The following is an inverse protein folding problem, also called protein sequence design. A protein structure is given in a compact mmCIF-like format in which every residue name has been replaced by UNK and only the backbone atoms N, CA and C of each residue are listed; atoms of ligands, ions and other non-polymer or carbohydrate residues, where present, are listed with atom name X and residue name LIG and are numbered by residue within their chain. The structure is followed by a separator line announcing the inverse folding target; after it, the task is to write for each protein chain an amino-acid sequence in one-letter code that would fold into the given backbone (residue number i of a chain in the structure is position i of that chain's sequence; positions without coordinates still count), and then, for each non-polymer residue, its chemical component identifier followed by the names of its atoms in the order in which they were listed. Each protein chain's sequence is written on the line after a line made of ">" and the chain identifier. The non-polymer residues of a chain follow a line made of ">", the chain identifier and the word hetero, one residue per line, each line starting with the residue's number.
data_IF_910501572830
#
_entry.id   IF_910501572830
#
_cell.length_a   1.000
_cell.length_b   1.000
_cell.length_c   1.000
_cell.angle_alpha   90.00
_cell.angle_beta   90.00
_cell.angle_gamma   90.00
#
_symmetry.space_group_name_H-M   'P 1'
#
loop_
_entity.id
_entity.type
_entity.pdbx_description
1 polymer ?
#
# COMPACT_ATOMS: atom_id res chain seq x y z
N UNK A 1 51.03 46.00 -37.01
CA UNK A 1 51.50 46.20 -35.54
C UNK A 1 50.18 46.82 -34.02
N UNK A 2 50.44 46.64 -33.09
CA UNK A 2 49.18 44.77 -32.39
C UNK A 2 48.34 45.72 -32.37
N UNK A 3 47.22 45.08 -32.00
CA UNK A 3 47.10 43.78 -30.81
C UNK A 3 46.19 43.68 -30.22
N UNK A 4 45.52 43.64 -29.73
CA UNK A 4 44.58 43.58 -28.79
C UNK A 4 43.85 41.73 -28.63
N UNK A 5 44.64 41.47 -27.66
CA UNK A 5 45.09 40.19 -27.05
C UNK A 5 43.70 39.74 -25.92
N UNK A 6 42.65 38.78 -26.43
CA UNK A 6 41.93 38.45 -25.76
C UNK A 6 42.17 36.91 -24.34
N UNK A 7 43.08 38.02 -23.60
CA UNK A 7 43.04 37.01 -22.14
C UNK A 7 42.43 35.85 -21.57
N UNK A 8 42.87 34.59 -21.32
CA UNK A 8 42.33 33.50 -21.00
C UNK A 8 41.39 33.77 -19.10
N UNK A 9 40.25 33.08 -18.97
CA UNK A 9 40.07 32.30 -17.96
C UNK A 9 40.13 31.85 -16.29
N UNK A 10 40.15 32.57 -15.46
CA UNK A 10 40.54 32.08 -13.85
C UNK A 10 38.55 32.23 -13.38
N UNK A 11 37.96 30.79 -12.93
CA UNK A 11 37.59 30.82 -11.86
C UNK A 11 37.27 31.53 -10.83
N UNK A 12 36.15 31.29 -9.99
CA UNK A 12 35.61 31.61 -8.41
C UNK A 12 35.46 30.29 -7.95
N UNK A 13 35.52 30.02 -6.71
CA UNK A 13 36.38 29.07 -5.88
C UNK A 13 34.19 28.36 -6.11
N UNK A 14 34.12 27.15 -5.31
CA UNK A 14 33.42 26.06 -5.24
C UNK A 14 33.18 26.44 -3.45
N UNK A 15 32.40 26.61 -3.17
CA UNK A 15 31.75 26.64 -1.54
C UNK A 15 30.86 24.94 -1.45
N UNK A 16 31.12 24.19 -1.23
CA UNK A 16 29.94 23.32 -0.92
C UNK A 16 30.55 23.05 0.61
N UNK A 17 29.56 23.35 1.31
CA UNK A 17 29.45 23.44 2.56
C UNK A 17 28.49 23.57 3.14
N UNK A 18 27.83 21.91 3.41
CA UNK A 18 26.47 21.58 4.11
C UNK A 18 26.35 20.27 4.42
N UNK A 19 27.15 20.10 5.28
CA UNK A 19 27.62 18.87 5.68
C UNK A 19 26.30 18.20 6.57
N UNK A 20 26.24 16.97 6.21
CA UNK A 20 25.27 16.15 7.34
C UNK A 20 24.80 16.40 8.29
N UNK A 21 23.47 16.77 8.90
CA UNK A 21 22.63 16.32 10.44
C UNK A 21 21.35 15.50 9.71
N UNK A 22 21.41 14.48 10.54
CA UNK A 22 19.76 13.47 11.09
C UNK A 22 19.83 12.29 9.86
N UNK A 23 20.64 11.34 10.23
CA UNK A 23 20.10 9.81 10.29
C UNK A 23 20.66 9.16 11.28
N UNK A 24 19.69 9.18 12.24
CA UNK A 24 19.91 8.12 13.11
C UNK A 24 20.16 6.95 13.32
N UNK A 25 20.83 5.96 13.43
CA UNK A 25 21.43 4.78 13.36
C UNK A 25 20.11 3.78 13.37
N UNK A 26 19.24 3.33 12.60
CA UNK A 26 18.35 2.14 12.48
C UNK A 26 18.29 1.37 14.02
N UNK A 27 19.36 0.87 13.83
CA UNK A 27 19.93 0.28 15.40
C UNK A 27 19.21 0.72 16.77
N UNK A 28 19.60 2.18 16.83
CA UNK A 28 19.06 2.26 17.99
C UNK A 28 17.45 2.63 18.19
N UNK A 29 16.88 2.91 17.01
CA UNK A 29 15.56 2.99 17.14
C UNK A 29 14.96 1.39 17.25
N UNK A 30 15.61 0.55 16.87
CA UNK A 30 14.92 -1.13 16.86
C UNK A 30 14.97 -1.02 18.40
N UNK A 31 16.08 -1.25 19.15
CA UNK A 31 16.04 -0.91 20.69
C UNK A 31 15.10 -0.26 20.92
N UNK A 32 15.61 0.73 21.17
CA UNK A 32 14.10 1.49 21.69
C UNK A 32 12.82 1.33 21.62
N UNK A 33 12.54 1.19 20.13
CA UNK A 33 10.81 0.19 19.94
C UNK A 33 10.81 -1.12 21.05
N UNK A 34 11.87 -1.95 20.78
CA UNK A 34 11.83 -2.95 21.70
C UNK A 34 11.41 -2.82 23.49
N UNK A 35 12.41 -1.66 24.02
CA UNK A 35 12.24 -1.31 25.04
C UNK A 35 11.05 -0.80 25.65
N UNK A 36 10.03 -0.06 24.61
CA UNK A 36 8.86 0.27 24.83
C UNK A 36 7.77 -0.81 24.50
N UNK A 37 8.12 -1.86 23.76
CA UNK A 37 7.02 -3.17 23.62
C UNK A 37 7.09 -3.84 25.29
N UNK A 38 8.03 -4.28 26.06
CA UNK A 38 8.50 -4.91 26.62
C UNK A 38 7.22 -4.30 28.05
N UNK A 39 7.37 -3.01 27.83
CA UNK A 39 6.54 -2.30 28.95
C UNK A 39 5.05 -2.16 29.03
N UNK A 40 4.20 -2.81 27.99
CA UNK A 40 2.85 -2.78 27.71
C UNK A 40 2.41 -3.99 28.56
N UNK A 41 1.08 -3.75 28.95
CA UNK A 41 0.22 -5.06 29.50
C UNK A 41 0.52 -5.94 28.67
N UNK A 42 0.42 -7.64 29.85
CA UNK A 42 0.72 -8.49 28.69
C UNK A 42 -0.31 -9.33 27.98
N UNK A 43 -1.92 -8.54 27.82
CA UNK A 43 -2.76 -8.66 26.60
C UNK A 43 -2.30 -7.71 25.61
N UNK A 44 -1.54 -6.66 25.54
CA UNK A 44 -0.99 -6.09 24.20
C UNK A 44 0.30 -6.23 23.76
N UNK A 45 1.01 -6.79 24.02
CA UNK A 45 2.36 -7.47 24.07
C UNK A 45 1.80 -8.17 22.09
N UNK A 46 0.58 -9.29 21.82
CA UNK A 46 0.91 -10.32 20.95
C UNK A 46 0.94 -8.99 19.15
N UNK A 47 -0.14 -8.32 20.07
CA UNK A 47 -0.28 -6.99 18.68
C UNK A 47 0.69 -6.15 18.69
N UNK A 48 1.20 -5.40 19.51
CA UNK A 48 2.83 -5.06 19.32
C UNK A 48 3.64 -5.51 18.66
N UNK A 49 4.26 -7.21 19.12
CA UNK A 49 4.88 -7.74 18.25
C UNK A 49 4.92 -7.57 16.56
N UNK A 50 3.42 -8.06 16.53
CA UNK A 50 3.08 -8.10 14.90
C UNK A 50 3.25 -6.82 14.70
N UNK A 51 3.03 -5.90 15.00
CA UNK A 51 2.79 -4.39 14.28
C UNK A 51 4.47 -4.25 14.23
N UNK A 52 5.31 -4.45 15.49
CA UNK A 52 6.81 -3.95 15.12
C UNK A 52 8.05 -5.30 13.97
N UNK A 53 7.31 -6.35 14.26
CA UNK A 53 7.64 -7.11 12.96
C UNK A 53 7.07 -7.10 11.39
N UNK A 54 5.71 -6.22 11.16
CA UNK A 54 5.37 -5.66 10.10
C UNK A 54 6.41 -4.64 9.93
N UNK A 55 6.24 -4.19 10.70
CA UNK A 55 6.88 -2.09 10.09
C UNK A 55 8.36 -3.16 10.10
N UNK A 56 9.07 -4.18 10.77
CA UNK A 56 10.28 -4.28 10.31
C UNK A 56 11.13 -5.12 9.10
N UNK A 57 9.59 -6.04 8.82
CA UNK A 57 9.59 -5.67 7.28
C UNK A 57 9.34 -5.13 5.98
N UNK A 58 8.55 -4.09 6.47
CA UNK A 58 8.88 -2.73 5.67
C UNK A 58 10.44 -2.21 5.80
N UNK A 59 10.71 -2.12 6.74
CA UNK A 59 12.00 -1.30 7.00
C UNK A 59 12.75 -2.07 6.03
N UNK A 60 12.75 -3.56 6.29
CA UNK A 60 13.68 -4.55 6.01
C UNK A 60 13.66 -4.11 4.10
N UNK A 61 12.32 -4.53 3.65
CA UNK A 61 12.21 -4.68 2.06
C UNK A 61 12.96 -2.72 1.78
N UNK A 62 13.20 -1.77 2.66
CA UNK A 62 13.60 -0.69 2.24
C UNK A 62 15.13 -0.88 2.47
N UNK A 63 15.92 -1.49 2.86
CA UNK A 63 17.13 -1.24 2.29
C UNK A 63 17.68 -2.44 1.30
N UNK A 64 17.35 -1.41 0.27
CA UNK A 64 18.20 -1.88 -1.22
C UNK A 64 19.53 -0.82 -1.52
N UNK A 65 20.54 -1.14 -1.59
CA UNK A 65 21.46 -0.40 -1.69
C UNK A 65 21.41 0.93 -2.41
N UNK A 66 21.59 1.88 -2.04
CA UNK A 66 21.62 3.38 -2.68
C UNK A 66 22.83 3.24 -3.10
N UNK A 67 23.13 3.10 -4.57
CA UNK A 67 24.15 3.25 -5.34
C UNK A 67 23.91 5.06 -6.02
N UNK A 68 23.93 6.09 -5.17
CA UNK A 68 24.15 6.81 -5.95
C UNK A 68 25.24 7.61 -6.96
N UNK A 69 25.49 7.39 -8.02
CA UNK A 69 26.11 8.15 -8.90
C UNK A 69 25.34 8.27 -10.52
N UNK A 70 24.54 9.56 -10.61
CA UNK A 70 24.55 10.02 -11.68
C UNK A 70 24.13 11.80 -10.94
N UNK A 71 25.10 12.49 -11.19
CA UNK A 71 25.03 13.63 -11.53
C UNK A 71 25.48 14.56 -12.30
N UNK A 72 25.71 15.39 -13.33
CA UNK A 72 24.56 16.05 -13.54
C UNK A 72 23.42 16.68 -14.88
N UNK A 73 22.49 17.16 -14.77
CA UNK A 73 21.77 17.16 -15.30
C UNK A 73 21.69 18.53 -16.20
N UNK A 74 22.72 19.24 -16.00
CA UNK A 74 22.65 21.39 -16.43
C UNK A 74 23.67 21.32 -17.79
N UNK A 75 24.33 20.63 -18.16
CA UNK A 75 24.74 20.74 -19.57
C UNK A 75 24.22 20.64 -20.52
N UNK A 76 23.39 20.19 -20.79
CA UNK A 76 22.12 19.85 -22.06
C UNK A 76 20.97 19.64 -22.16
N UNK A 77 20.68 20.87 -21.13
CA UNK A 77 18.69 21.45 -21.94
C UNK A 77 18.96 22.45 -22.20
N UNK A 78 19.28 22.19 -23.79
CA UNK A 78 18.93 23.24 -24.22
C UNK A 78 17.42 23.66 -24.96
N UNK A 79 16.49 24.27 -24.76
CA UNK A 79 15.75 24.70 -24.81
C UNK A 79 14.56 24.68 -25.71
N UNK A 80 14.60 23.51 -26.71
CA UNK A 80 13.59 22.80 -27.63
C UNK A 80 13.37 21.63 -28.13
N UNK A 81 12.14 21.04 -27.22
CA UNK A 81 11.29 19.90 -27.65
C UNK A 81 12.08 18.69 -27.50
N UNK A 82 11.41 18.42 -26.05
CA UNK A 82 11.08 16.61 -25.88
C UNK A 82 9.94 17.10 -26.24
N UNK A 83 9.40 16.72 -26.86
CA UNK A 83 8.08 16.16 -27.65
C UNK A 83 7.39 15.36 -27.08
N UNK A 84 7.39 14.92 -25.78
CA UNK A 84 6.93 13.76 -24.75
C UNK A 84 5.63 14.60 -24.24
N UNK A 85 5.80 15.69 -23.70
CA UNK A 85 5.46 16.44 -22.89
C UNK A 85 3.66 16.26 -22.70
N UNK A 86 2.83 16.18 -23.84
CA UNK A 86 1.38 15.94 -24.01
C UNK A 86 0.63 14.84 -23.34
N UNK A 87 1.93 13.28 -23.81
CA UNK A 87 1.89 11.91 -22.92
C UNK A 87 1.93 11.78 -21.74
N UNK A 88 2.71 12.33 -21.42
CA UNK A 88 3.77 12.22 -20.00
C UNK A 88 3.09 12.87 -18.76
N UNK A 89 1.89 13.95 -19.82
CA UNK A 89 1.24 14.57 -18.43
C UNK A 89 -0.42 13.84 -18.14
N UNK A 90 -0.68 13.54 -19.58
CA UNK A 90 -1.86 12.83 -18.92
C UNK A 90 -2.51 11.45 -18.62
N UNK A 91 -1.22 10.85 -19.12
CA UNK A 91 -1.50 9.22 -18.85
C UNK A 91 -1.03 9.07 -17.87
N UNK A 92 0.75 9.81 -17.63
CA UNK A 92 1.07 9.70 -16.23
C UNK A 92 0.03 10.35 -14.88
N UNK A 93 -0.83 11.08 -15.07
CA UNK A 93 -1.93 11.65 -13.70
C UNK A 93 -3.40 10.54 -14.00
N UNK A 94 -3.58 10.18 -15.34
CA UNK A 94 -4.50 9.47 -15.49
C UNK A 94 -4.22 7.87 -14.48
N UNK A 95 -2.73 7.44 -14.77
CA UNK A 95 -2.71 5.94 -14.42
C UNK A 95 -2.61 6.50 -12.78
N UNK A 96 -1.95 7.05 -12.54
CA UNK A 96 -1.53 7.41 -10.88
C UNK A 96 -2.31 8.26 -10.69
N UNK A 97 -3.52 8.79 -10.59
CA UNK A 97 -5.08 9.24 -10.03
C UNK A 97 -5.95 7.48 -10.26
N UNK A 98 -5.75 6.84 -10.76
CA UNK A 98 -6.42 5.18 -11.25
C UNK A 98 -5.60 4.83 -9.70
N UNK A 99 -4.30 4.60 -9.50
CA UNK A 99 -3.92 3.74 -8.57
C UNK A 99 -4.33 4.33 -7.18
N UNK A 100 -4.46 5.60 -7.36
CA UNK A 100 -4.81 6.82 -6.05
C UNK A 100 -6.32 5.99 -6.03
N UNK A 101 -6.85 6.29 -6.73
CA UNK A 101 -8.41 5.67 -6.40
C UNK A 101 -8.96 4.34 -6.18
N UNK A 102 -8.10 3.26 -5.91
CA UNK A 102 -7.55 1.92 -5.99
C UNK A 102 -6.89 2.26 -4.22
N UNK A 103 -6.26 2.95 -4.16
CA UNK A 103 -5.92 3.01 -3.02
C UNK A 103 -7.05 3.42 -2.06
N UNK A 104 -7.62 4.71 -2.37
CA UNK A 104 -8.98 5.08 -1.92
C UNK A 104 -9.88 3.95 -1.08
N UNK A 105 -10.84 3.35 -2.63
CA UNK A 105 -11.54 1.89 -2.28
C UNK A 105 -10.84 1.21 -1.54
N UNK A 106 -9.49 0.40 -1.38
CA UNK A 106 -9.24 -0.12 -0.26
C UNK A 106 -9.58 -0.03 0.95
N UNK A 107 -8.70 1.81 1.27
CA UNK A 107 -9.37 2.35 2.17
C UNK A 107 -10.62 2.55 3.16
N UNK A 108 -11.52 3.13 2.47
CA UNK A 108 -13.03 2.72 2.37
C UNK A 108 -13.56 1.57 2.72
N UNK A 109 -13.24 0.20 2.05
CA UNK A 109 -13.64 -1.10 2.28
C UNK A 109 -13.36 -1.53 3.75
N UNK A 110 -12.13 -1.23 4.35
CA UNK A 110 -11.38 -1.45 5.40
C UNK A 110 -12.39 -0.48 6.73
N UNK A 111 -12.36 0.56 6.40
CA UNK A 111 -13.24 1.02 7.16
C UNK A 111 -14.27 0.61 7.24
N UNK A 112 -15.60 0.23 6.33
CA UNK A 112 -16.99 -0.13 6.15
C UNK A 112 -16.71 -1.51 7.03
N UNK A 113 -15.71 -2.69 6.74
CA UNK A 113 -15.85 -3.62 7.43
C UNK A 113 -15.43 -3.75 9.06
N UNK A 114 -14.44 -2.91 8.98
CA UNK A 114 -13.89 -2.13 10.48
C UNK A 114 -15.46 -1.90 11.45
N UNK A 115 -16.32 -0.97 11.10
CA UNK A 115 -17.22 -0.48 11.23
C UNK A 115 -18.30 -1.55 11.55
N UNK A 116 -18.36 -2.52 10.52
CA UNK A 116 -19.09 -3.48 10.49
C UNK A 116 -19.09 -4.92 11.72
N UNK A 117 -17.64 -4.97 11.74
CA UNK A 117 -16.92 -5.70 12.45
C UNK A 117 -17.11 -5.71 14.40
N UNK A 118 -17.22 -4.35 14.38
CA UNK A 118 -16.70 -3.52 16.01
C UNK A 118 -18.69 -3.65 16.30
N UNK A 119 -19.35 -3.17 15.36
CA UNK A 119 -21.12 -3.31 15.63
C UNK A 119 -21.13 -4.78 16.19
N UNK A 120 -20.98 -6.22 15.44
CA UNK A 120 -21.29 -7.25 15.02
C UNK A 120 -20.79 -7.65 16.77
N UNK A 121 -19.12 -7.18 17.25
CA UNK A 121 -18.63 -7.75 18.67
C UNK A 121 -19.58 -6.56 19.92
N UNK A 122 -19.79 -5.71 19.40
CA UNK A 122 -20.80 -4.81 20.69
C UNK A 122 -22.39 -5.45 20.21
N UNK A 123 -22.42 -5.67 21.33
CA UNK A 123 -23.88 -6.80 21.20
C UNK A 123 -24.80 -6.48 22.64
N UNK A 124 -25.75 -6.15 22.57
CA UNK A 124 -26.57 -6.08 24.08
C UNK A 124 -25.89 -5.10 24.88
N UNK A 125 -24.65 -4.19 24.34
CA UNK A 125 -24.03 -3.11 25.79
C UNK A 125 -22.85 -3.71 26.33
N UNK A 126 -22.43 -4.88 25.48
CA UNK A 126 -21.09 -5.62 26.09
C UNK A 126 -20.74 -6.19 25.28
N UNK A 127 -18.95 -6.21 25.15
CA UNK A 127 -18.32 -6.81 24.13
C UNK A 127 -17.77 -8.05 24.10
N UNK A 128 -18.71 -9.08 22.95
CA UNK A 128 -18.68 -10.53 23.05
C UNK A 128 -17.67 -11.04 22.17
N UNK A 129 -15.72 -11.34 22.84
CA UNK A 129 -14.79 -11.96 22.09
C UNK A 129 -14.92 -13.36 21.61
N UNK A 130 -16.05 -13.73 22.00
CA UNK A 130 -16.12 -15.79 21.85
C UNK A 130 -17.04 -15.84 22.19
N UNK A 131 -18.13 -16.90 21.40
CA UNK A 131 -18.90 -17.72 21.60
C UNK A 131 -18.98 -19.48 21.58
N UNK A 132 -19.78 -19.87 21.88
CA UNK A 132 -19.53 -21.43 22.06
C UNK A 132 -20.29 -21.62 20.51
N UNK A 133 -19.46 -22.67 19.97
CA UNK A 133 -19.53 -22.55 18.40
C UNK A 133 -20.76 -23.97 19.10
N UNK A 134 -21.97 -23.48 17.99
CA UNK A 134 -23.29 -24.06 17.47
C UNK A 134 -22.97 -24.95 16.22
N UNK A 135 -23.78 -26.39 16.48
CA UNK A 135 -23.61 -26.76 15.46
C UNK A 135 -24.36 -26.71 14.30
N UNK A 136 -24.37 -25.43 13.63
CA UNK A 136 -25.13 -24.98 12.37
C UNK A 136 -24.23 -24.60 11.62
N UNK A 137 -24.16 -24.54 10.10
CA UNK A 137 -23.50 -23.92 9.14
C UNK A 137 -23.20 -22.48 9.14
N UNK A 138 -24.22 -21.95 9.08
CA UNK A 138 -24.85 -20.41 9.53
C UNK A 138 -23.78 -20.15 10.52
N UNK A 139 -23.94 -20.81 12.05
CA UNK A 139 -23.68 -20.28 12.97
C UNK A 139 -21.53 -20.81 12.82
N UNK A 140 -21.11 -21.41 12.60
CA UNK A 140 -19.85 -21.61 12.12
C UNK A 140 -19.18 -20.31 10.77
N UNK A 141 -20.25 -20.33 10.24
CA UNK A 141 -19.52 -18.71 8.76
C UNK A 141 -19.92 -17.48 9.74
N UNK A 142 -20.73 -17.05 10.64
CA UNK A 142 -20.95 -16.43 11.46
C UNK A 142 -19.97 -16.40 12.24
N UNK A 143 -19.44 -17.08 12.96
CA UNK A 143 -18.38 -17.18 14.18
C UNK A 143 -17.84 -16.09 14.12
N UNK A 144 -17.40 -15.55 15.83
CA UNK A 144 -16.43 -14.69 15.81
C UNK A 144 -14.91 -14.85 15.03
N UNK A 145 -14.88 -16.10 14.65
CA UNK A 145 -13.26 -16.66 14.44
C UNK A 145 -13.57 -16.35 12.73
N UNK A 146 -14.36 -16.21 12.12
CA UNK A 146 -14.58 -15.65 10.29
C UNK A 146 -14.02 -14.25 10.81
N UNK A 147 -14.34 -13.50 11.84
CA UNK A 147 -14.34 -11.92 11.64
C UNK A 147 -13.51 -11.40 12.48
N UNK A 148 -12.54 -12.72 12.77
CA UNK A 148 -11.17 -12.50 13.58
C UNK A 148 -10.23 -12.38 12.29
N UNK A 149 -10.13 -13.59 11.09
CA UNK A 149 -9.62 -13.83 9.92
C UNK A 149 -10.18 -12.33 8.53
N UNK A 150 -11.35 -11.63 8.64
CA UNK A 150 -11.91 -10.37 8.49
C UNK A 150 -10.76 -9.28 8.41
N UNK A 151 -10.61 -9.39 9.91
CA UNK A 151 -9.62 -8.25 10.59
C UNK A 151 -8.08 -8.66 9.87
N UNK A 152 -7.76 -9.66 10.02
CA UNK A 152 -6.41 -9.92 9.76
C UNK A 152 -6.28 -9.46 7.94
N UNK A 153 -7.47 -10.06 7.35
CA UNK A 153 -7.26 -9.51 5.78
C UNK A 153 -7.44 -7.78 5.66
N UNK A 154 -8.17 -7.20 6.28
CA UNK A 154 -8.27 -5.42 6.32
C UNK A 154 -7.02 -5.43 7.30
N UNK A 155 -6.12 -5.55 7.68
CA UNK A 155 -4.47 -5.47 8.13
C UNK A 155 -3.70 -5.78 6.85
N UNK A 156 -3.58 -6.99 6.16
CA UNK A 156 -2.70 -7.33 4.76
C UNK A 156 -3.68 -5.97 3.82
N UNK A 157 -4.58 -5.34 3.69
CA UNK A 157 -5.29 -4.86 2.91
C UNK A 157 -4.34 -2.87 3.34
N UNK A 158 -4.61 -2.90 4.22
CA UNK A 158 -3.98 -1.82 4.31
C UNK A 158 -2.67 -1.38 4.07
N UNK A 159 -1.27 -2.61 4.44
CA UNK A 159 -0.39 -3.03 4.42
C UNK A 159 -0.13 -3.20 2.77
N UNK A 160 -0.93 -3.54 2.38
CA UNK A 160 -1.07 -3.30 0.55
C UNK A 160 -0.83 -1.95 -0.32
N UNK A 161 -2.30 -1.42 0.44
CA UNK A 161 -2.24 0.03 0.07
C UNK A 161 -1.26 1.06 0.38
N UNK A 162 -0.90 0.59 1.49
CA UNK A 162 0.62 1.65 1.57
C UNK A 162 2.05 1.14 0.48
N UNK A 163 1.72 0.02 0.08
CA UNK A 163 3.23 -0.60 -0.78
C UNK A 163 2.51 0.21 -2.03
N UNK A 164 1.53 0.17 -2.38
CA UNK A 164 1.32 0.69 -3.57
C UNK A 164 1.35 2.49 -3.72
N UNK A 165 0.66 2.81 -2.36
CA UNK A 165 1.75 4.62 -2.23
C UNK A 165 2.62 4.89 -2.64
N UNK A 166 3.44 3.81 -1.93
CA UNK A 166 5.06 4.22 -1.93
C UNK A 166 5.90 3.54 -2.76
N UNK A 167 5.72 2.36 -3.68
CA UNK A 167 5.56 2.08 -5.12
C UNK A 167 5.30 3.15 -5.98
N UNK A 168 4.35 4.44 -6.43
CA UNK A 168 3.72 5.19 -6.85
C UNK A 168 4.67 6.00 -6.37
N UNK A 169 5.09 6.52 -5.39
CA UNK A 169 5.87 7.26 -4.94
C UNK A 169 7.94 7.26 -5.61
N UNK A 170 7.78 6.11 -5.60
CA UNK A 170 9.20 5.41 -5.65
C UNK A 170 9.38 5.10 -6.95
N UNK A 171 8.15 5.32 -7.89
CA UNK A 171 8.60 4.41 -9.02
C UNK A 171 8.99 3.22 -9.26
N UNK A 172 8.55 2.04 -8.43
CA UNK A 172 9.67 0.88 -7.73
C UNK A 172 8.46 -0.30 -8.40
N UNK A 173 8.55 -0.57 -9.72
CA UNK A 173 8.13 -1.40 -10.42
C UNK A 173 7.99 -3.47 -9.38
N UNK A 174 8.89 -3.63 -8.41
CA UNK A 174 8.95 -4.24 -7.31
C UNK A 174 7.76 -4.86 -6.64
N UNK A 175 7.56 -3.54 -6.17
CA UNK A 175 6.49 -3.03 -5.06
C UNK A 175 4.73 -3.38 -6.27
N UNK A 176 4.95 -2.32 -7.11
CA UNK A 176 3.58 -2.46 -8.16
C UNK A 176 3.38 -4.01 -8.61
N UNK A 177 4.52 -4.70 -8.64
CA UNK A 177 4.16 -6.34 -9.16
C UNK A 177 3.19 -7.20 -7.88
N UNK A 178 4.24 -6.69 -6.38
CA UNK A 178 3.65 -7.53 -5.16
C UNK A 178 2.15 -6.76 -5.02
N UNK A 179 1.88 -5.61 -5.43
CA UNK A 179 0.13 -5.05 -4.98
C UNK A 179 -0.57 -5.67 -6.37
N UNK A 180 -0.16 -5.97 -7.62
CA UNK A 180 -1.25 -6.68 -8.72
C UNK A 180 -1.18 -8.29 -8.08
N UNK A 181 0.07 -8.90 -7.31
CA UNK A 181 -0.47 -10.23 -7.14
C UNK A 181 -1.78 -10.30 -6.13
N UNK A 182 -1.10 -9.26 -4.66
CA UNK A 182 -2.02 -8.94 -4.10
C UNK A 182 -3.78 -8.58 -4.25
N UNK A 183 -3.66 -7.94 -5.41
CA UNK A 183 -5.36 -7.33 -6.24
C UNK A 183 -5.63 -9.06 -6.74
N UNK A 184 -4.93 -9.93 -6.95
CA UNK A 184 -5.74 -10.95 -7.76
C UNK A 184 -5.82 -12.59 -6.56
N UNK A 185 -5.08 -12.41 -5.75
CA UNK A 185 -5.74 -12.85 -4.25
C UNK A 185 -6.78 -12.30 -3.57
N UNK A 186 -6.94 -11.14 -3.48
CA UNK A 186 -7.97 -10.46 -2.83
C UNK A 186 -9.62 -10.63 -3.84
N UNK A 187 -9.12 -10.40 -5.05
CA UNK A 187 -10.21 -10.77 -5.73
C UNK A 187 -11.21 -12.47 -5.41
N UNK A 188 -10.45 -13.75 -5.28
CA UNK A 188 -10.54 -14.48 -4.79
C UNK A 188 -11.00 -14.54 -3.43
N UNK A 189 -10.49 -13.99 -2.24
CA UNK A 189 -11.03 -13.70 -1.23
C UNK A 189 -12.61 -13.34 -0.91
N UNK A 190 -12.73 -12.57 -1.82
CA UNK A 190 -14.00 -11.34 -1.70
C UNK A 190 -15.00 -11.86 -2.39
N UNK A 191 -14.80 -13.06 -3.41
CA UNK A 191 -15.77 -14.18 -4.22
C UNK A 191 -16.07 -15.09 -3.01
N UNK A 192 -15.34 -16.17 -2.56
CA UNK A 192 -15.27 -16.68 -1.23
C UNK A 192 -16.18 -16.52 -0.39
N UNK A 193 -15.46 -15.41 0.30
CA UNK A 193 -16.21 -14.48 1.30
C UNK A 193 -17.54 -14.17 0.89
N UNK A 194 -17.97 -13.25 -0.45
CA UNK A 194 -18.96 -13.13 -0.51
C UNK A 194 -20.07 -14.53 -0.84
N UNK A 195 -19.79 -15.21 -1.11
CA UNK A 195 -20.25 -16.73 -1.35
C UNK A 195 -20.69 -17.46 -0.05
N UNK A 196 -19.76 -17.85 0.33
CA UNK A 196 -20.11 -18.60 1.67
C UNK A 196 -21.14 -17.43 2.70
N UNK A 197 -20.53 -16.47 2.63
CA UNK A 197 -21.03 -15.43 3.97
C UNK A 197 -22.88 -15.12 3.49
N UNK A 198 -23.50 -14.82 1.60
CA UNK A 198 -24.73 -15.08 1.42
C UNK A 198 -25.02 -15.96 1.68
N UNK A 199 -24.34 -17.24 1.11
CA UNK A 199 -25.46 -18.80 1.69
C UNK A 199 -25.39 -18.71 2.82
N UNK A 200 -24.55 -18.34 3.98
CA UNK A 200 -24.20 -18.64 5.25
C UNK A 200 -26.00 -18.11 5.98
N UNK A 201 -26.21 -16.45 5.55
CA UNK A 201 -27.02 -15.78 6.30
C UNK A 201 -28.23 -16.08 5.81
N UNK A 202 -28.27 -16.92 4.37
CA UNK A 202 -29.69 -17.44 3.41
C UNK A 202 -30.20 -18.96 4.44
N UNK A 203 -29.31 -19.52 5.15
CA UNK A 203 -29.86 -20.70 5.66
C UNK A 203 -30.44 -20.33 6.85
N UNK A 204 -31.05 -21.33 7.13
CA UNK A 204 -31.75 -20.92 8.70
C UNK A 204 -30.77 -21.23 9.81
N UNK A 205 -30.47 -20.04 10.43
CA UNK A 205 -29.58 -20.14 11.74
C UNK A 205 -29.81 -19.00 12.50
N UNK A 206 -28.98 -18.60 13.54
CA UNK A 206 -29.13 -17.66 14.70
C UNK A 206 -28.81 -16.37 13.73
N UNK A 207 -28.00 -16.13 12.88
CA UNK A 207 -27.64 -14.96 12.00
C UNK A 207 -28.88 -15.01 10.96
N UNK A 208 -29.29 -13.57 10.37
CA UNK A 208 -30.16 -13.68 9.43
C UNK A 208 -30.09 -12.02 8.63
N UNK A 209 -30.93 -11.74 7.53
CA UNK A 209 -30.46 -10.82 7.18
C UNK A 209 -30.83 -9.26 8.03
N UNK A 210 -29.89 -8.87 8.70
CA UNK A 210 -29.90 -7.78 8.96
C UNK A 210 -29.39 -6.48 8.58
N UNK A 211 -29.15 -5.52 8.83
CA UNK A 211 -28.71 -4.06 8.02
C UNK A 211 -26.94 -4.73 8.14
N UNK A 212 -26.08 -4.28 8.91
CA UNK A 212 -25.00 -5.06 9.15
C UNK A 212 -24.62 -6.06 8.04
N UNK A 213 -25.29 -7.40 8.29
CA UNK A 213 -25.08 -8.76 7.70
C UNK A 213 -25.29 -7.52 6.27
N UNK A 214 -26.36 -7.34 5.55
CA UNK A 214 -26.51 -6.91 4.56
C UNK A 214 -25.05 -6.02 3.92
N UNK A 215 -24.55 -5.07 4.42
CA UNK A 215 -23.76 -3.84 4.55
C UNK A 215 -22.20 -4.49 3.98
N UNK A 216 -22.05 -5.80 5.27
CA UNK A 216 -20.96 -6.99 4.74
C UNK A 216 -20.89 -7.31 3.29
N UNK A 217 -22.19 -8.19 3.30
CA UNK A 217 -22.57 -9.01 2.30
C UNK A 217 -22.27 -8.14 0.92
N UNK A 218 -23.00 -6.54 0.70
CA UNK A 218 -22.64 -5.84 -0.30
C UNK A 218 -21.25 -5.38 -0.44
N UNK A 219 -20.93 -5.00 0.93
CA UNK A 219 -19.44 -4.39 0.71
C UNK A 219 -18.44 -6.07 -0.21
N UNK A 220 -18.41 -7.20 0.02
CA UNK A 220 -17.76 -8.18 -0.74
C UNK A 220 -18.09 -8.17 -1.83
N UNK A 221 -19.45 -8.07 -2.91
CA UNK A 221 -20.23 -8.02 -3.79
C UNK A 221 -19.47 -6.87 -4.54
N UNK A 222 -19.37 -5.93 -3.95
CA UNK A 222 -18.65 -4.37 -5.08
C UNK A 222 -17.05 -4.54 -4.67
N UNK A 223 -16.69 -4.89 -3.90
CA UNK A 223 -15.29 -5.26 -4.43
C UNK A 223 -14.90 -6.21 -5.46
N UNK A 224 -15.71 -7.04 -5.67
CA UNK A 224 -15.62 -8.13 -7.01
C UNK A 224 -15.03 -6.85 -8.55
N UNK A 225 -16.18 -6.42 -8.92
CA UNK A 225 -15.82 -5.26 -10.07
C UNK A 225 -14.27 -4.29 -9.59
N UNK A 226 -14.59 -3.66 -8.04
CA UNK A 226 -13.77 -2.85 -8.35
C UNK A 226 -11.92 -3.58 -7.87
N UNK A 227 -12.34 -4.97 -7.72
CA UNK A 227 -10.52 -5.65 -7.63
C UNK A 227 -10.07 -5.66 -8.89
N UNK A 228 -11.45 -6.29 -9.93
CA UNK A 228 -10.89 -6.56 -11.60
C UNK A 228 -10.50 -4.96 -12.32
N UNK A 229 -11.20 -4.04 -12.39
CA UNK A 229 -10.84 -2.59 -12.04
C UNK A 229 -9.55 -2.21 -12.14
N UNK A 230 -8.75 -2.95 -10.81
CA UNK A 230 -7.57 -2.20 -10.47
C UNK A 230 -6.57 -3.15 -10.60
N UNK A 231 -6.84 -4.43 -11.14
CA UNK A 231 -6.19 -5.73 -11.48
C UNK A 231 -5.78 -4.70 -13.14
N UNK A 232 -6.27 -4.23 -13.52
CA UNK A 232 -6.07 -3.39 -14.91
C UNK A 232 -5.58 -1.87 -15.08
N UNK A 233 -5.43 -1.40 -14.05
CA UNK A 233 -4.94 0.01 -13.44
C UNK A 233 -3.76 0.06 -13.01
N UNK A 234 -3.45 -1.33 -12.58
CA UNK A 234 -1.84 -1.47 -11.53
C UNK A 234 -1.21 -2.29 -13.02
N UNK A 235 -1.83 -3.07 -13.42
CA UNK A 235 -0.84 -3.09 -14.50
C UNK A 235 -0.70 -2.54 -15.77
N UNK A 236 -1.98 -1.64 -15.70
CA UNK A 236 -1.24 -0.03 -16.74
C UNK A 236 -0.33 0.44 -15.93
N UNK A 237 -0.48 0.91 -15.22
CA UNK A 237 0.85 1.18 -14.08
C UNK A 237 2.27 0.94 -14.24
N UNK A 238 2.55 -0.41 -14.10
CA UNK A 238 3.57 -1.26 -14.06
C UNK A 238 4.29 -1.25 -15.93
N UNK A 239 2.85 -1.61 -16.85
CA UNK A 239 3.41 -0.68 -18.31
C UNK A 239 4.13 -0.20 -18.20
N UNK A 240 3.26 1.47 -17.78
CA UNK A 240 4.04 2.45 -17.84
C UNK A 240 5.16 2.90 -17.47
N UNK A 241 5.37 2.46 -16.01
CA UNK A 241 6.58 2.21 -15.44
C UNK A 241 7.87 1.59 -16.01
N UNK A 242 7.33 0.86 -16.78
CA UNK A 242 8.27 -0.21 -17.59
C UNK A 242 8.86 0.42 -19.22
N UNK A 243 8.21 1.47 -19.64
CA UNK A 243 8.22 1.85 -20.62
C UNK A 243 9.49 3.54 -20.56
N UNK A 244 9.21 4.53 -19.14
CA UNK A 244 9.83 5.39 -18.53
C UNK A 244 11.35 4.77 -18.34
N UNK A 245 11.37 3.66 -18.24
CA UNK A 245 13.06 3.24 -17.36
C UNK A 245 13.54 2.84 -18.91
N UNK A 246 12.46 2.35 -20.05
CA UNK A 246 13.32 2.32 -21.25
C UNK A 246 13.91 3.65 -21.70
N UNK A 247 13.00 4.50 -22.01
CA UNK A 247 13.22 6.16 -22.53
C UNK A 247 14.44 6.89 -21.80
N UNK A 248 14.53 6.55 -20.29
CA UNK A 248 15.78 6.87 -19.71
C UNK A 248 16.88 6.38 -20.04
N UNK A 249 16.93 4.64 -20.19
CA UNK A 249 17.86 4.06 -20.52
C UNK A 249 18.57 4.56 -22.18
N UNK A 250 17.49 4.91 -22.66
CA UNK A 250 17.81 5.36 -24.29
C UNK A 250 18.36 7.13 -24.44
N UNK A 251 17.87 7.91 -23.58
CA UNK A 251 18.26 8.88 -23.60
C UNK A 251 19.83 9.19 -22.70
N UNK A 252 20.48 8.28 -21.90
CA UNK A 252 21.46 8.02 -21.37
C UNK A 252 23.17 7.66 -21.89
N UNK A 253 22.22 6.99 -23.29
CA UNK A 253 23.01 6.07 -24.04
C UNK A 253 23.33 6.63 -25.32
#
# INVERSE_FOLDING_TARGET
>A
MPGIEVHNNVNPPIIVGIESELVEPVDEVIDEAHRRISKLPPQAQPFANVLFQVGAFICSCGKARINNKVAPITSKIQARHLELEPLCCLSSCLVRGGCTAVVAFEAFFVATTLLCTLVQFYSNGEFHFWRPFEHSFNAYITHPVFFYVLLAFDLITVIAALCLTHGLFRFDKGLLRIHYRYDLFALGFHILAFTLYAFAISTKGSQHWDFTNTLLVLSFLSQIPIQVWALSVVKSCGDFFALIHVFVSLADS
#
